data_IF_039503206682
#
_entry.id   IF_039503206682
#
_cell.length_a   1.000
_cell.length_b   1.000
_cell.length_c   1.000
_cell.angle_alpha   90.00
_cell.angle_beta   90.00
_cell.angle_gamma   90.00
#
_symmetry.space_group_name_H-M   'P 1'
#
loop_
_entity.id
_entity.type
_entity.pdbx_description
1 polymer ?
#
# COMPACT_ATOMS: atom_id res chain seq x y z
N UNK A 1 -2.97 -19.01 -32.82
CA UNK A 1 -3.04 -20.58 -31.06
C UNK A 1 -4.45 -19.93 -30.55
N UNK A 2 -5.10 -20.63 -30.33
CA UNK A 2 -5.97 -20.66 -29.48
C UNK A 2 -5.68 -20.40 -27.50
N UNK A 3 -6.35 -20.08 -27.11
CA UNK A 3 -5.99 -19.73 -25.55
C UNK A 3 -7.29 -19.35 -24.67
N UNK A 4 -7.35 -20.28 -23.63
CA UNK A 4 -8.68 -19.85 -22.47
C UNK A 4 -8.09 -18.73 -21.57
N UNK A 5 -8.84 -17.94 -21.50
CA UNK A 5 -8.57 -16.61 -20.75
C UNK A 5 -9.74 -16.51 -19.55
N UNK A 6 -9.21 -15.30 -18.89
CA UNK A 6 -10.99 -14.81 -18.04
C UNK A 6 -10.65 -14.05 -18.60
N UNK A 7 -12.63 -13.84 -18.24
CA UNK A 7 -12.96 -12.47 -18.66
C UNK A 7 -12.54 -11.44 -17.62
N UNK A 8 -12.20 -9.82 -18.27
CA UNK A 8 -12.00 -9.17 -17.15
C UNK A 8 -10.08 -8.72 -16.79
N UNK A 9 -9.39 -10.43 -16.93
CA UNK A 9 -8.38 -10.29 -16.72
C UNK A 9 -7.42 -9.24 -18.04
N UNK A 10 -6.14 -9.72 -17.25
CA UNK A 10 -4.99 -8.60 -17.94
C UNK A 10 -4.02 -10.29 -18.98
N UNK A 11 -3.61 -9.95 -20.19
CA UNK A 11 -3.12 -11.15 -20.95
C UNK A 11 -1.80 -10.21 -21.25
N UNK A 12 -0.38 -11.09 -20.82
CA UNK A 12 0.83 -10.18 -21.51
C UNK A 12 1.27 -11.28 -22.98
N UNK A 13 1.58 -10.84 -23.71
CA UNK A 13 2.47 -11.16 -24.75
C UNK A 13 3.73 -10.92 -25.40
N UNK A 14 4.20 -11.87 -24.96
CA UNK A 14 5.75 -11.56 -25.35
C UNK A 14 6.00 -12.36 -26.70
N UNK A 15 6.51 -11.12 -27.61
CA UNK A 15 7.32 -12.03 -28.71
C UNK A 15 8.40 -10.85 -29.34
N UNK A 16 9.51 -11.87 -29.90
CA UNK A 16 10.32 -10.91 -30.78
C UNK A 16 9.93 -11.64 -32.18
N UNK A 17 9.81 -10.20 -32.91
CA UNK A 17 10.29 -10.41 -34.42
C UNK A 17 11.51 -10.17 -34.55
N UNK A 18 12.05 -11.28 -35.30
CA UNK A 18 13.53 -11.42 -36.17
C UNK A 18 13.43 -10.88 -37.41
N UNK A 19 14.20 -9.25 -36.89
CA UNK A 19 14.68 -8.54 -38.23
C UNK A 19 15.48 -8.82 -39.20
N UNK A 20 15.28 -8.86 -40.88
CA UNK A 20 16.37 -8.94 -41.47
C UNK A 20 17.41 -8.29 -41.19
N UNK A 21 18.63 -8.73 -42.43
CA UNK A 21 19.95 -7.88 -41.97
C UNK A 21 20.06 -7.02 -42.11
N UNK A 22 18.64 -6.12 -42.91
CA UNK A 22 18.91 -4.69 -43.04
C UNK A 22 18.16 -3.95 -41.96
N UNK A 23 18.00 -4.82 -40.54
CA UNK A 23 16.91 -4.65 -39.64
C UNK A 23 15.61 -4.26 -39.80
N UNK A 24 15.09 -4.71 -40.89
CA UNK A 24 13.44 -4.44 -40.95
C UNK A 24 12.94 -5.53 -41.08
N UNK A 25 11.74 -5.43 -40.03
CA UNK A 25 11.01 -7.06 -40.42
C UNK A 25 10.02 -6.30 -39.24
N UNK A 26 8.95 -6.88 -39.35
CA UNK A 26 7.39 -6.49 -38.23
C UNK A 26 6.38 -7.70 -38.73
N UNK A 27 5.55 -7.72 -37.80
CA UNK A 27 4.99 -8.56 -37.38
C UNK A 27 3.43 -8.30 -37.15
N UNK A 28 2.11 -8.34 -37.38
CA UNK A 28 0.84 -7.98 -37.52
C UNK A 28 0.12 -9.27 -35.88
N UNK A 29 0.39 -8.82 -34.53
CA UNK A 29 -0.14 -9.28 -33.90
C UNK A 29 -1.61 -9.20 -34.02
N UNK A 30 -2.47 -10.04 -34.02
CA UNK A 30 -3.91 -9.73 -34.39
C UNK A 30 -4.50 -10.77 -33.31
N UNK A 31 -5.57 -10.04 -32.39
CA UNK A 31 -6.33 -11.02 -31.45
C UNK A 31 -7.83 -10.70 -31.82
N UNK A 32 -8.38 -12.18 -31.54
CA UNK A 32 -9.89 -12.02 -32.07
C UNK A 32 -10.36 -13.29 -30.72
N UNK A 33 -12.20 -12.94 -30.76
CA UNK A 33 -13.23 -13.67 -29.86
C UNK A 33 -12.95 -14.84 -31.07
N UNK A 34 -12.18 -16.09 -29.96
CA UNK A 34 -12.26 -17.73 -30.69
C UNK A 34 -13.59 -18.23 -30.88
N UNK A 35 -14.54 -17.55 -30.30
CA UNK A 35 -16.17 -18.32 -30.22
C UNK A 35 -16.33 -17.32 -31.67
N UNK A 36 -16.66 -16.20 -31.84
CA UNK A 36 -17.31 -15.13 -32.50
C UNK A 36 -16.91 -14.91 -33.83
N UNK A 37 -15.31 -15.33 -33.66
CA UNK A 37 -14.47 -14.72 -34.84
C UNK A 37 -13.64 -13.78 -35.49
N UNK A 38 -14.51 -13.07 -34.11
CA UNK A 38 -14.40 -10.93 -34.25
C UNK A 38 -12.86 -10.64 -33.90
N UNK A 39 -12.62 -10.27 -34.87
CA UNK A 39 -10.80 -8.96 -34.13
C UNK A 39 -11.49 -8.25 -32.97
N UNK A 40 -10.54 -8.32 -31.80
CA UNK A 40 -10.84 -7.67 -30.81
C UNK A 40 -9.39 -6.57 -31.01
N UNK A 41 -8.45 -6.66 -31.58
CA UNK A 41 -7.48 -5.91 -31.59
C UNK A 41 -6.18 -6.61 -32.99
N UNK A 42 -5.58 -5.60 -33.52
CA UNK A 42 -4.28 -5.85 -34.07
C UNK A 42 -3.61 -4.40 -33.72
N UNK A 43 -2.20 -5.03 -33.61
CA UNK A 43 -0.86 -3.89 -33.41
C UNK A 43 -0.03 -4.99 -34.28
N UNK A 44 0.74 -3.83 -34.63
CA UNK A 44 2.01 -4.00 -35.41
C UNK A 44 3.35 -4.11 -34.94
N UNK A 45 4.40 -4.48 -34.74
CA UNK A 45 5.28 -5.69 -34.03
C UNK A 45 6.38 -4.94 -34.67
N UNK A 46 7.51 -4.14 -34.74
CA UNK A 46 8.62 -4.18 -35.45
C UNK A 46 9.82 -4.13 -34.14
N UNK A 47 9.92 -4.52 -33.36
CA UNK A 47 10.90 -4.34 -32.28
C UNK A 47 11.14 -5.92 -31.20
N UNK A 48 12.33 -5.91 -30.52
CA UNK A 48 12.46 -7.06 -30.42
C UNK A 48 11.82 -6.74 -28.64
N UNK A 49 11.92 -7.90 -27.99
CA UNK A 49 11.87 -7.72 -26.33
C UNK A 49 10.90 -7.09 -25.76
N UNK A 50 9.74 -6.82 -26.63
CA UNK A 50 8.57 -6.02 -26.36
C UNK A 50 7.74 -6.98 -25.48
N UNK A 51 7.14 -6.39 -24.20
CA UNK A 51 6.02 -6.83 -23.60
C UNK A 51 4.86 -6.22 -23.87
N UNK A 52 3.60 -6.64 -24.20
CA UNK A 52 2.28 -6.20 -25.07
C UNK A 52 1.38 -6.75 -23.93
N UNK A 53 1.03 -5.52 -23.32
CA UNK A 53 -0.60 -5.80 -22.38
C UNK A 53 -2.04 -5.39 -23.07
N UNK A 54 -2.72 -6.42 -23.10
CA UNK A 54 -4.14 -6.75 -24.01
C UNK A 54 -5.28 -7.24 -22.31
N UNK A 55 -6.34 -5.94 -22.26
CA UNK A 55 -7.16 -6.33 -21.36
C UNK A 55 -8.41 -7.37 -21.99
N UNK A 56 -8.52 -8.56 -21.73
CA UNK A 56 -9.73 -9.09 -22.00
C UNK A 56 -10.44 -8.70 -22.07
N UNK A 57 -11.73 -8.52 -23.15
CA UNK A 57 -13.17 -7.87 -22.89
C UNK A 57 -14.08 -8.62 -21.94
N UNK A 58 -14.73 -8.52 -20.98
CA UNK A 58 -15.88 -8.77 -20.31
C UNK A 58 -16.36 -10.14 -20.39
N UNK A 59 -16.62 -10.51 -21.52
CA UNK A 59 -17.40 -11.52 -22.38
C UNK A 59 -16.84 -12.77 -22.71
N UNK A 60 -15.30 -12.35 -23.22
CA UNK A 60 -13.94 -12.99 -23.74
C UNK A 60 -13.77 -14.36 -23.32
N UNK A 61 -13.77 -15.63 -22.95
CA UNK A 61 -12.48 -16.34 -22.46
C UNK A 61 -12.28 -17.27 -23.11
N UNK A 62 -12.42 -16.88 -24.16
CA UNK A 62 -11.42 -17.49 -25.51
C UNK A 62 -10.72 -16.81 -26.68
N UNK A 63 -9.67 -16.61 -26.67
CA UNK A 63 -9.01 -15.83 -27.70
C UNK A 63 -7.90 -16.77 -28.67
N UNK A 64 -8.15 -15.99 -30.57
CA UNK A 64 -7.52 -16.69 -31.18
C UNK A 64 -6.31 -15.56 -31.18
N UNK A 65 -5.27 -15.89 -31.02
CA UNK A 65 -3.70 -15.36 -31.28
C UNK A 65 -3.04 -15.48 -33.01
N UNK A 66 -3.75 -14.86 -33.66
CA UNK A 66 -2.65 -14.82 -34.92
C UNK A 66 -1.44 -14.02 -35.13
N UNK A 67 -0.40 -14.36 -35.47
CA UNK A 67 0.55 -14.08 -36.21
C UNK A 67 1.20 -13.76 -37.55
N UNK A 68 1.18 -12.55 -38.18
CA UNK A 68 1.18 -12.14 -39.89
C UNK A 68 2.08 -11.46 -40.03
N UNK A 69 2.94 -11.99 -40.16
CA UNK A 69 4.11 -11.36 -40.94
C UNK A 69 3.74 -10.11 -41.70
N UNK A 70 4.34 -8.56 -41.67
CA UNK A 70 4.25 -7.45 -42.08
C UNK A 70 5.18 -7.37 -43.71
N UNK A 71 4.83 -7.70 -44.62
CA UNK A 71 5.92 -7.50 -46.15
C UNK A 71 5.57 -6.17 -45.98
N UNK A 72 5.09 -5.63 -45.83
CA UNK A 72 5.36 -3.78 -46.50
C UNK A 72 6.75 -3.44 -45.43
N UNK A 73 6.84 -3.93 -44.27
CA UNK A 73 8.03 -3.60 -43.58
C UNK A 73 9.34 -3.70 -44.22
N UNK A 74 9.08 -4.37 -45.48
CA UNK A 74 10.56 -4.97 -46.03
C UNK A 74 11.10 -4.00 -46.93
N UNK A 75 11.44 -3.13 -47.12
CA UNK A 75 11.87 -2.06 -48.49
C UNK A 75 12.50 -2.81 -49.37
N UNK A 76 13.41 -3.84 -49.33
CA UNK A 76 14.57 -4.23 -50.25
C UNK A 76 14.25 -5.91 -50.46
N UNK A 77 13.44 -6.80 -50.76
CA UNK A 77 13.36 -8.28 -50.37
C UNK A 77 14.84 -9.04 -51.47
N UNK A 78 15.73 -8.21 -51.90
CA UNK A 78 17.08 -8.87 -52.51
C UNK A 78 17.72 -9.24 -51.42
N UNK A 79 17.93 -8.74 -50.24
CA UNK A 79 18.46 -8.57 -48.62
C UNK A 79 17.90 -9.60 -47.77
N UNK A 80 16.90 -10.23 -47.79
CA UNK A 80 16.61 -11.23 -47.41
C UNK A 80 17.14 -12.33 -47.34
N UNK A 81 17.79 -13.37 -46.36
CA UNK A 81 18.64 -14.12 -46.51
C UNK A 81 17.35 -15.46 -46.64
N UNK A 82 17.49 -15.85 -47.78
CA UNK A 82 17.09 -17.56 -47.85
C UNK A 82 17.60 -18.54 -46.98
N UNK A 83 16.94 -19.33 -46.61
CA UNK A 83 17.05 -20.23 -45.53
C UNK A 83 18.21 -21.64 -45.98
N UNK A 84 18.45 -22.37 -45.20
CA UNK A 84 18.92 -23.76 -45.66
C UNK A 84 17.57 -24.30 -46.46
N UNK A 85 16.46 -24.16 -46.40
CA UNK A 85 15.18 -24.74 -46.66
C UNK A 85 14.37 -23.99 -48.21
N UNK A 86 15.31 -23.04 -48.33
CA UNK A 86 14.72 -22.77 -50.04
C UNK A 86 13.79 -21.64 -49.32
N UNK A 87 13.47 -21.17 -48.16
CA UNK A 87 12.38 -20.09 -48.68
C UNK A 87 12.87 -18.64 -48.03
N UNK A 88 12.09 -17.79 -48.17
CA UNK A 88 12.85 -16.72 -48.11
C UNK A 88 11.82 -16.15 -47.49
N UNK A 89 11.78 -16.24 -45.77
CA UNK A 89 11.35 -15.34 -44.75
C UNK A 89 11.03 -14.14 -44.56
N UNK A 90 10.08 -13.52 -44.24
CA UNK A 90 10.19 -12.27 -44.10
C UNK A 90 10.17 -11.24 -42.81
N UNK A 91 9.97 -12.40 -41.78
CA UNK A 91 9.68 -11.99 -40.03
C UNK A 91 9.33 -13.28 -39.45
N UNK A 92 10.71 -13.83 -38.65
CA UNK A 92 10.05 -14.71 -37.92
C UNK A 92 10.13 -14.56 -36.62
N UNK A 93 9.19 -15.41 -35.68
CA UNK A 93 8.56 -15.25 -34.28
C UNK A 93 9.37 -16.43 -33.51
N UNK A 94 10.29 -16.15 -33.08
CA UNK A 94 11.25 -16.96 -32.38
C UNK A 94 10.74 -17.73 -31.20
N UNK A 95 9.85 -17.20 -30.54
CA UNK A 95 9.18 -17.39 -29.28
C UNK A 95 7.94 -16.65 -28.61
N UNK A 96 7.04 -17.21 -28.05
CA UNK A 96 5.77 -16.73 -28.09
C UNK A 96 5.69 -16.72 -26.49
N UNK A 97 5.89 -16.10 -25.26
CA UNK A 97 6.01 -16.02 -24.17
C UNK A 97 4.05 -15.54 -23.91
N UNK A 98 3.20 -16.14 -22.74
CA UNK A 98 2.12 -15.93 -22.66
C UNK A 98 2.43 -15.69 -21.24
N UNK A 99 1.50 -14.43 -20.38
CA UNK A 99 1.58 -14.28 -19.12
C UNK A 99 0.09 -13.80 -18.53
N UNK A 100 -0.23 -14.26 -17.03
CA UNK A 100 -1.21 -13.08 -16.97
C UNK A 100 -0.49 -11.72 -16.17
N UNK A 101 -1.32 -10.64 -16.28
CA UNK A 101 -0.65 -9.35 -15.97
C UNK A 101 -0.10 -9.70 -14.66
N UNK A 102 0.23 -8.64 -13.86
CA UNK A 102 0.54 -8.11 -12.26
C UNK A 102 -1.11 -8.74 -11.34
N UNK A 103 -0.78 -9.06 -10.10
CA UNK A 103 -1.46 -9.14 -9.36
C UNK A 103 -1.10 -8.39 -7.66
N UNK A 104 -1.76 -7.43 -7.43
CA UNK A 104 -0.97 -6.44 -5.90
C UNK A 104 -1.64 -7.51 -5.37
N UNK A 105 -1.32 -7.23 -3.75
CA UNK A 105 -2.28 -7.69 -3.02
C UNK A 105 -1.60 -7.10 -1.76
N UNK A 106 -2.62 -6.66 -0.44
CA UNK A 106 -2.03 -7.11 1.31
C UNK A 106 -1.62 -8.29 1.68
N UNK A 107 -0.19 -8.40 2.07
CA UNK A 107 0.29 -9.64 2.32
C UNK A 107 0.60 -10.08 3.45
N UNK A 108 0.59 -9.21 3.97
CA UNK A 108 1.00 -9.23 5.67
C UNK A 108 1.12 -7.87 6.23
N UNK A 109 0.31 -7.63 7.72
CA UNK A 109 0.26 -6.46 8.55
C UNK A 109 1.38 -7.06 9.63
N UNK A 110 2.64 -6.21 10.13
CA UNK A 110 3.57 -6.38 11.22
C UNK A 110 2.37 -5.11 11.73
N UNK A 111 1.61 -5.65 13.51
CA UNK A 111 0.92 -4.31 14.14
C UNK A 111 1.66 -4.59 15.65
N UNK A 112 2.02 -3.96 16.52
CA UNK A 112 1.66 -4.00 18.09
C UNK A 112 0.13 -4.20 18.10
N UNK A 113 -0.01 -5.24 19.21
CA UNK A 113 -1.75 -5.75 19.24
C UNK A 113 -2.30 -4.55 20.08
N UNK A 114 -2.01 -3.32 20.30
CA UNK A 114 -3.23 -2.11 20.67
C UNK A 114 -2.65 -1.52 20.98
N UNK A 115 -3.30 -0.32 20.37
CA UNK A 115 -2.94 1.31 20.38
C UNK A 115 -2.80 1.88 21.84
N UNK A 116 -2.67 3.08 21.76
CA UNK A 116 -2.47 4.03 23.32
C UNK A 116 -2.79 5.11 23.30
N UNK A 117 -3.87 5.69 23.30
CA UNK A 117 -4.99 6.86 23.18
C UNK A 117 -3.28 7.86 23.32
N UNK A 118 -3.82 9.34 22.85
CA UNK A 118 -2.54 9.88 22.84
C UNK A 118 -1.32 9.88 22.43
N UNK A 119 -1.12 9.01 22.08
CA UNK A 119 0.28 7.84 21.41
C UNK A 119 0.38 7.95 19.94
N UNK A 120 1.49 7.58 19.15
CA UNK A 120 1.64 7.49 18.00
C UNK A 120 1.23 6.23 17.90
N UNK A 121 1.02 5.14 16.85
CA UNK A 121 1.25 4.30 16.37
C UNK A 121 1.61 3.76 15.46
N UNK A 122 2.23 2.63 14.99
CA UNK A 122 2.95 2.53 13.54
C UNK A 122 2.26 1.13 13.31
N UNK A 123 1.86 1.43 11.85
CA UNK A 123 1.63 0.83 11.09
C UNK A 123 2.14 -0.09 10.24
N UNK A 124 2.53 -1.34 10.19
CA UNK A 124 3.41 -1.97 9.14
C UNK A 124 2.72 -2.71 8.09
N UNK A 125 2.91 -2.66 6.65
CA UNK A 125 2.04 -3.03 5.56
C UNK A 125 2.91 -3.82 4.83
N UNK A 126 2.64 -4.85 4.10
CA UNK A 126 3.81 -5.65 3.11
C UNK A 126 2.66 -6.06 2.33
N UNK A 127 3.28 -5.28 0.51
CA UNK A 127 2.07 -5.20 -0.73
C UNK A 127 3.23 -6.03 -0.91
N UNK A 128 2.57 -7.38 -1.39
CA UNK A 128 2.84 -8.69 -2.35
C UNK A 128 2.79 -8.81 -4.00
N UNK A 129 3.59 -9.17 -5.06
CA UNK A 129 2.85 -9.53 -6.30
C UNK A 129 2.75 -10.80 -6.58
N UNK A 130 1.87 -11.40 -6.80
CA UNK A 130 1.74 -12.77 -6.91
C UNK A 130 1.22 -13.49 -8.77
N UNK A 131 1.14 -11.89 -9.43
CA UNK A 131 0.75 -12.02 -11.01
C UNK A 131 2.10 -12.92 -12.08
N UNK A 132 1.68 -12.76 -12.87
CA UNK A 132 2.91 -13.73 -13.54
C UNK A 132 3.78 -12.54 -14.44
N UNK A 133 3.39 -11.20 -13.92
CA UNK A 133 4.29 -10.07 -14.70
C UNK A 133 4.25 -9.10 -13.42
N UNK A 134 5.60 -8.32 -13.65
CA UNK A 134 5.53 -7.02 -12.46
C UNK A 134 4.28 -5.76 -12.81
N UNK A 135 4.17 -5.73 -11.52
CA UNK A 135 3.50 -4.31 -10.85
C UNK A 135 4.23 -2.87 -11.73
N UNK A 136 3.66 -1.73 -12.33
CA UNK A 136 4.28 -0.81 -12.81
C UNK A 136 4.47 0.30 -11.54
N UNK A 137 5.80 0.67 -11.11
CA UNK A 137 6.37 1.17 -10.01
C UNK A 137 6.26 2.85 -10.55
N UNK A 138 6.36 3.17 -11.54
CA UNK A 138 6.29 4.80 -12.58
C UNK A 138 5.65 5.94 -11.96
N UNK A 139 6.04 6.35 -12.11
CA UNK A 139 5.52 7.80 -11.81
C UNK A 139 3.82 8.00 -11.56
N UNK A 140 2.79 7.94 -10.29
CA UNK A 140 1.74 8.01 -10.59
C UNK A 140 1.23 6.47 -10.70
N UNK A 141 1.86 5.37 -10.94
CA UNK A 141 1.17 4.19 -11.43
C UNK A 141 1.25 2.69 -10.45
N UNK A 142 1.47 3.60 -9.31
CA UNK A 142 1.05 2.58 -8.13
C UNK A 142 0.59 3.62 -6.92
N UNK A 143 0.23 3.09 -5.96
CA UNK A 143 -1.33 4.30 -5.45
C UNK A 143 -1.36 2.95 -4.14
N UNK A 144 -0.95 2.87 -2.53
CA UNK A 144 -1.68 2.85 -1.39
C UNK A 144 -2.33 3.53 -0.77
N UNK A 145 -3.82 3.25 -0.77
CA UNK A 145 -5.01 4.68 -0.12
C UNK A 145 -5.12 4.06 1.41
N UNK A 146 -4.76 4.65 2.76
CA UNK A 146 -5.77 4.67 3.75
C UNK A 146 -6.64 5.05 4.07
N UNK A 147 -7.75 4.66 4.16
CA UNK A 147 -9.12 5.24 5.28
C UNK A 147 -8.89 5.34 6.59
N UNK A 148 -8.52 6.51 7.22
CA UNK A 148 -8.53 6.42 8.73
C UNK A 148 -9.80 6.65 9.24
N UNK A 149 -9.47 5.60 10.44
CA UNK A 149 -11.07 6.24 11.01
C UNK A 149 -10.86 7.28 12.19
N UNK A 150 -11.94 7.53 12.66
CA UNK A 150 -12.46 9.17 13.83
C UNK A 150 -11.46 8.92 14.72
N UNK A 151 -10.96 10.26 15.33
CA UNK A 151 -9.70 10.10 16.26
C UNK A 151 -8.32 9.55 16.18
N UNK A 152 -8.16 8.87 14.76
CA UNK A 152 -6.75 8.82 13.95
C UNK A 152 -6.47 9.53 12.79
N UNK A 153 -5.16 10.46 13.06
CA UNK A 153 -4.50 11.13 12.24
C UNK A 153 -3.19 10.69 11.45
N UNK A 154 -2.73 10.87 10.52
CA UNK A 154 -1.36 10.82 9.73
C UNK A 154 -0.37 11.70 10.30
N UNK A 155 0.55 10.81 10.73
CA UNK A 155 1.51 11.54 10.88
C UNK A 155 2.73 11.98 9.69
N UNK A 156 3.09 13.23 9.82
CA UNK A 156 3.53 13.75 8.75
C UNK A 156 5.05 13.45 8.82
N UNK A 157 5.27 13.01 7.51
CA UNK A 157 6.81 12.60 7.44
C UNK A 157 7.48 11.53 8.26
N UNK A 158 6.45 10.44 7.91
CA UNK A 158 6.83 9.05 8.95
C UNK A 158 6.83 7.96 8.03
N UNK A 159 6.73 8.13 6.83
CA UNK A 159 6.37 6.74 5.81
C UNK A 159 8.03 6.27 5.56
N UNK A 160 8.26 5.19 5.82
CA UNK A 160 9.32 4.22 5.38
C UNK A 160 8.62 3.60 4.70
N UNK A 161 9.96 3.14 3.50
CA UNK A 161 9.46 2.13 2.67
C UNK A 161 11.16 1.06 2.57
N UNK A 162 10.49 -0.34 2.54
CA UNK A 162 11.70 -0.98 1.83
C UNK A 162 11.38 -1.55 0.89
N UNK A 163 12.55 -1.97 -0.17
CA UNK A 163 12.31 -2.01 -1.47
C UNK A 163 12.78 -3.54 -1.33
N UNK A 164 12.46 -4.38 -1.90
CA UNK A 164 12.80 -6.10 -2.16
C UNK A 164 14.28 -6.46 -3.03
N UNK A 165 15.17 -7.24 -2.73
CA UNK A 165 16.60 -7.72 -3.21
C UNK A 165 16.08 -8.33 -3.74
N UNK A 166 16.78 -8.31 -5.28
CA UNK A 166 16.87 -8.88 -6.70
C UNK A 166 15.13 -8.64 -7.38
N UNK A 167 14.83 -6.99 -7.50
CA UNK A 167 14.00 -6.45 -7.97
C UNK A 167 14.59 -5.70 -9.32
N UNK A 168 16.01 -6.34 -9.78
CA UNK A 168 17.25 -5.64 -10.42
C UNK A 168 18.08 -4.97 -9.37
N UNK A 169 19.41 -5.62 -9.62
CA UNK A 169 20.67 -5.03 -8.54
C UNK A 169 20.30 -3.60 -8.96
N UNK A 170 20.67 -3.53 -6.99
CA UNK A 170 21.32 -2.11 -7.10
C UNK A 170 19.63 -1.38 -7.31
N UNK A 171 18.79 -1.66 -7.14
CA UNK A 171 17.74 -0.85 -7.52
C UNK A 171 16.79 -0.21 -5.78
N UNK A 172 16.44 0.88 -6.18
CA UNK A 172 15.80 1.49 -4.71
C UNK A 172 14.82 2.13 -5.56
N UNK A 173 13.48 2.46 -4.25
CA UNK A 173 12.62 3.01 -4.60
C UNK A 173 12.49 4.09 -4.08
N UNK A 174 11.94 5.12 -5.18
CA UNK A 174 12.28 6.85 -5.10
C UNK A 174 11.22 7.27 -3.83
N UNK A 175 11.60 7.86 -2.92
CA UNK A 175 10.53 8.44 -2.05
C UNK A 175 9.14 8.67 -3.01
N UNK A 176 8.07 7.60 -2.20
CA UNK A 176 6.80 7.89 -2.40
C UNK A 176 6.29 9.37 -2.15
N UNK A 177 5.29 10.02 -2.82
CA UNK A 177 4.74 10.88 -2.48
C UNK A 177 3.23 10.95 -1.57
N UNK A 178 3.40 11.45 -0.57
CA UNK A 178 2.55 11.21 0.25
C UNK A 178 1.74 12.75 0.71
N UNK A 179 0.31 12.05 0.50
CA UNK A 179 -0.99 13.43 0.04
C UNK A 179 -1.54 13.01 1.64
N UNK A 180 -2.16 13.60 2.40
CA UNK A 180 -2.91 13.58 3.37
C UNK A 180 -4.00 14.35 3.58
N UNK A 181 -5.40 13.91 3.12
CA UNK A 181 -6.72 14.76 2.99
C UNK A 181 -6.83 14.44 4.39
N UNK A 182 -7.30 15.96 5.32
CA UNK A 182 -7.94 15.96 6.59
C UNK A 182 -9.40 15.69 6.34
N UNK A 183 -10.12 16.06 5.41
CA UNK A 183 -11.40 16.34 5.37
C UNK A 183 -11.94 14.89 4.94
N UNK A 184 -10.98 14.21 3.88
CA UNK A 184 -11.67 12.85 4.06
C UNK A 184 -11.16 11.69 4.66
N UNK A 185 -10.00 12.36 5.96
CA UNK A 185 -9.33 11.28 6.77
C UNK A 185 -8.45 10.24 5.90
N UNK A 186 -8.15 10.80 4.99
CA UNK A 186 -7.63 9.76 3.92
C UNK A 186 -5.72 10.17 3.26
N UNK A 187 -5.20 8.98 3.67
CA UNK A 187 -3.45 9.02 3.48
C UNK A 187 -3.49 8.29 2.02
N UNK A 188 -2.59 8.77 1.30
CA UNK A 188 -2.38 8.25 -0.23
C UNK A 188 -0.86 8.32 -0.53
N UNK A 189 -0.49 7.20 -0.48
CA UNK A 189 1.00 7.07 -0.86
C UNK A 189 1.07 6.61 -2.56
N UNK A 190 1.82 7.67 -3.03
CA UNK A 190 2.01 7.55 -4.29
C UNK A 190 3.62 7.31 -5.09
N UNK A 191 4.03 6.08 -5.94
CA UNK A 191 5.04 5.99 -6.15
C UNK A 191 5.24 6.56 -7.04
N UNK A 192 7.17 7.17 -6.71
CA UNK A 192 7.88 7.87 -8.04
C UNK A 192 8.37 7.35 -9.02
N UNK A 193 8.53 5.87 -8.82
CA UNK A 193 9.48 5.02 -10.16
C UNK A 193 10.81 4.71 -8.83
N UNK A 194 11.87 3.93 -9.42
CA UNK A 194 13.15 3.83 -8.92
C UNK A 194 13.80 4.23 -9.40
N UNK A 195 15.13 3.76 -8.66
CA UNK A 195 16.91 4.48 -9.37
C UNK A 195 17.47 3.46 -9.01
N UNK A 196 18.36 3.87 -9.58
CA UNK A 196 19.83 2.38 -10.06
C UNK A 196 21.13 3.89 -9.46
N UNK A 197 22.31 2.74 -8.76
CA UNK A 197 23.28 3.32 -8.51
C UNK A 197 24.39 3.31 -9.53
N UNK A 198 24.01 2.76 -10.68
CA UNK A 198 24.32 3.06 -12.25
C UNK A 198 24.24 3.39 -13.34
N UNK A 199 23.16 4.42 -12.99
CA UNK A 199 22.20 4.85 -14.17
C UNK A 199 22.04 4.06 -15.28
N UNK A 200 21.83 2.69 -14.96
CA UNK A 200 21.61 1.73 -16.40
C UNK A 200 20.42 1.43 -16.17
N UNK A 201 19.52 1.28 -17.26
CA UNK A 201 18.00 1.10 -17.58
C UNK A 201 17.38 0.11 -16.07
N UNK A 202 16.64 0.80 -15.43
CA UNK A 202 15.76 -0.12 -14.61
C UNK A 202 14.50 -0.49 -15.28
N UNK A 203 13.96 -1.76 -14.83
CA UNK A 203 12.49 -1.78 -15.23
C UNK A 203 12.30 -1.57 -13.77
N UNK A 204 11.24 -0.32 -13.78
CA UNK A 204 10.20 0.50 -12.82
C UNK A 204 9.25 -0.88 -12.10
N UNK A 205 9.55 -1.25 -11.65
CA UNK A 205 8.14 -2.61 -11.47
C UNK A 205 8.69 -3.16 -10.36
N UNK A 206 7.33 -3.69 -9.72
CA UNK A 206 7.25 -4.84 -8.54
C UNK A 206 7.64 -6.16 -9.08
N UNK A 207 8.52 -7.16 -8.93
CA UNK A 207 8.60 -8.09 -10.04
C UNK A 207 7.59 -8.77 -9.47
N UNK A 208 7.14 -10.46 -9.89
CA UNK A 208 6.11 -11.70 -9.84
C UNK A 208 7.32 -11.53 -8.20
N UNK A 209 6.31 -12.92 -7.51
CA UNK A 209 6.73 -13.26 -5.85
C UNK A 209 7.76 -11.86 -4.79
N UNK A 210 7.80 -10.83 -5.32
CA UNK A 210 8.38 -9.84 -4.52
C UNK A 210 7.36 -9.07 -3.90
N UNK A 211 7.95 -8.62 -2.33
CA UNK A 211 7.17 -7.42 -1.27
C UNK A 211 7.45 -6.07 -1.17
N UNK A 212 6.89 -4.89 -1.29
CA UNK A 212 7.06 -3.74 -1.08
C UNK A 212 6.48 -3.92 0.30
N UNK A 213 7.31 -3.38 1.53
CA UNK A 213 6.71 -2.56 2.30
C UNK A 213 6.99 -1.42 3.25
N UNK A 214 5.75 -0.99 3.41
CA UNK A 214 5.21 0.55 4.41
C UNK A 214 5.35 0.13 5.67
N UNK A 215 5.94 1.60 6.35
CA UNK A 215 5.97 1.71 7.51
C UNK A 215 5.61 3.47 7.90
N UNK A 216 4.50 3.46 8.57
CA UNK A 216 4.50 4.65 8.73
C UNK A 216 3.36 4.90 10.17
N UNK A 217 3.59 6.46 10.65
CA UNK A 217 2.71 6.26 11.63
C UNK A 217 1.28 6.99 11.59
N UNK A 218 0.52 6.75 12.93
CA UNK A 218 -0.60 7.69 13.09
C UNK A 218 -0.74 7.91 14.60
N UNK A 219 -1.37 9.52 14.64
CA UNK A 219 -1.94 9.44 16.22
C UNK A 219 -3.10 9.10 15.77
N UNK A 220 -3.19 8.29 17.26
CA UNK A 220 -4.24 8.34 17.91
C UNK A 220 -4.64 8.99 19.30
N UNK A 221 -5.93 9.46 18.96
CA UNK A 221 -6.14 10.86 20.09
C UNK A 221 -8.12 10.91 20.17
N UNK A 222 -8.04 11.07 21.57
CA UNK A 222 -9.86 11.37 21.70
C UNK A 222 -10.80 10.14 21.61
N UNK A 223 -10.50 8.77 21.65
CA UNK A 223 -10.95 7.73 20.97
C UNK A 223 -11.75 7.60 22.39
N UNK A 224 -13.16 7.38 22.47
CA UNK A 224 -14.01 6.70 23.58
C UNK A 224 -12.86 5.36 24.21
N UNK A 225 -12.24 4.87 24.99
CA UNK A 225 -11.87 3.83 25.42
C UNK A 225 -12.25 2.84 26.37
N UNK A 226 -12.18 1.31 26.62
CA UNK A 226 -11.77 0.83 25.85
C UNK A 226 -12.23 0.50 23.85
N UNK A 227 -12.01 0.60 23.10
CA UNK A 227 -12.36 0.65 21.59
C UNK A 227 -11.66 -0.46 20.51
N UNK A 228 -12.49 -1.21 19.65
CA UNK A 228 -12.10 -1.59 18.03
C UNK A 228 -12.69 -0.48 17.51
N UNK A 229 -10.87 -0.13 16.29
CA UNK A 229 -11.31 0.86 15.46
C UNK A 229 -10.34 0.34 14.24
N UNK A 230 -11.57 0.19 12.69
CA UNK A 230 -10.83 -0.25 11.84
C UNK A 230 -10.30 0.81 10.87
N UNK A 231 -9.95 0.05 10.04
CA UNK A 231 -8.71 0.50 9.12
C UNK A 231 -9.57 0.01 7.51
N UNK A 232 -9.58 1.21 6.55
CA UNK A 232 -9.32 0.60 5.46
C UNK A 232 -8.64 1.33 4.34
N UNK A 233 -8.30 -0.43 3.07
CA UNK A 233 -7.34 -0.12 2.53
C UNK A 233 -7.68 -0.36 1.02
N UNK A 234 -7.33 0.15 0.05
CA UNK A 234 -7.06 0.47 -1.62
C UNK A 234 -5.74 0.47 -1.82
N UNK A 235 -5.73 -0.35 -2.91
CA UNK A 235 -4.52 -0.36 -3.67
C UNK A 235 -5.21 -0.27 -5.39
N UNK A 236 -4.47 0.90 -5.68
CA UNK A 236 -4.54 0.92 -7.28
C UNK A 236 -3.28 1.22 -7.56
N UNK A 237 -3.19 0.35 -9.33
CA UNK A 237 -1.85 0.13 -9.88
C UNK A 237 -2.23 -0.73 -11.48
N UNK A 238 -1.28 -0.30 -12.29
CA UNK A 238 -1.39 -0.87 -13.35
C UNK A 238 0.08 -1.80 -13.48
N UNK A 239 -0.43 -2.61 -14.79
CA UNK A 239 0.75 -3.73 -14.96
C UNK A 239 1.92 -3.10 -15.65
N UNK A 240 2.71 -3.53 -15.65
CA UNK A 240 3.99 -2.50 -16.36
C UNK A 240 3.73 -3.81 -17.58
N UNK A 241 4.03 -2.81 -18.99
CA UNK A 241 4.48 -2.98 -20.24
C UNK A 241 5.12 -2.25 -21.13
N UNK A 242 5.37 -2.59 -21.92
CA UNK A 242 5.89 -1.98 -22.95
C UNK A 242 4.83 -0.93 -24.03
N UNK A 243 4.21 -2.14 -24.39
CA UNK A 243 3.09 -1.64 -25.91
C UNK A 243 1.66 -2.02 -24.90
N UNK A 244 0.77 -1.24 -24.96
CA UNK A 244 -0.74 -1.66 -24.56
C UNK A 244 -1.26 -1.60 -26.18
N UNK A 245 -2.38 -2.61 -25.89
CA UNK A 245 -3.05 -3.15 -27.40
C UNK A 245 -4.26 -2.14 -27.43
N UNK A 246 -4.49 -1.53 -27.77
CA UNK A 246 -5.99 -0.89 -28.50
C UNK A 246 -6.51 -0.14 -27.15
N UNK A 247 -6.01 0.48 -25.77
CA UNK A 247 -6.38 0.85 -24.93
C UNK A 247 -5.25 2.07 -23.83
N UNK A 248 -5.70 2.88 -23.44
CA UNK A 248 -5.27 3.40 -21.96
C UNK A 248 -4.50 2.28 -21.17
N UNK A 249 -3.80 2.26 -20.69
CA UNK A 249 -2.78 1.10 -20.28
C UNK A 249 -3.82 1.15 -18.64
N UNK A 250 -4.42 -0.41 -18.99
CA UNK A 250 -5.83 -0.40 -18.25
C UNK A 250 -5.16 -0.35 -16.33
N UNK A 251 -5.94 0.22 -15.64
CA UNK A 251 -5.63 0.21 -14.16
C UNK A 251 -6.58 -0.77 -12.64
N UNK A 252 -6.33 -1.32 -12.03
CA UNK A 252 -6.56 -2.05 -11.52
C UNK A 252 -6.60 -1.46 -9.93
N UNK A 253 -8.06 -1.51 -9.44
CA UNK A 253 -8.09 -1.16 -8.15
C UNK A 253 -8.20 -2.29 -7.46
N UNK A 254 -8.43 -2.82 -6.15
CA UNK A 254 -8.11 -3.34 -5.17
C UNK A 254 -8.69 -2.89 -3.89
N UNK A 255 -10.06 -3.36 -3.56
CA UNK A 255 -10.39 -3.17 -1.51
C UNK A 255 -9.52 -4.00 -0.72
N UNK A 256 -8.63 -4.01 -0.06
CA UNK A 256 -7.90 -5.05 1.14
C UNK A 256 -9.47 -5.29 1.80
N UNK A 257 -9.31 -6.44 2.91
CA UNK A 257 -9.75 -6.82 3.77
C UNK A 257 -9.68 -5.85 4.64
N UNK A 258 -10.39 -5.15 5.79
CA UNK A 258 -9.96 -4.18 6.45
C UNK A 258 -9.73 -4.69 8.05
N UNK A 259 -8.83 -3.95 8.42
CA UNK A 259 -8.04 -4.37 10.01
C UNK A 259 -8.68 -3.68 11.20
N UNK A 260 -8.61 -4.16 12.91
CA UNK A 260 -8.83 -3.96 13.09
C UNK A 260 -7.86 -3.74 14.28
N UNK A 261 -7.96 -2.21 15.05
CA UNK A 261 -6.59 -2.38 16.29
C UNK A 261 -7.49 -1.83 17.61
N UNK A 262 -7.13 -2.12 18.50
CA UNK A 262 -7.45 -2.27 20.02
C UNK A 262 -6.56 -1.10 20.42
N UNK A 263 -7.76 -0.31 21.01
CA UNK A 263 -7.29 1.19 21.33
C UNK A 263 -7.71 1.35 22.92
N UNK A 264 -6.84 1.21 23.56
CA UNK A 264 -7.07 1.56 25.31
C UNK A 264 -6.31 2.93 25.78
N UNK A 265 -6.56 2.76 27.21
CA UNK A 265 -6.63 4.38 27.88
C UNK A 265 -4.92 4.73 28.33
N UNK A 266 -4.98 5.67 28.18
CA UNK A 266 -3.51 6.14 27.97
C UNK A 266 -2.97 6.73 29.94
N UNK A 267 -2.45 5.93 30.60
CA UNK A 267 -2.47 6.21 31.99
C UNK A 267 -0.94 7.02 32.57
N UNK A 268 -0.40 7.43 31.47
CA UNK A 268 0.51 7.52 32.05
C UNK A 268 0.55 9.25 32.70
N UNK A 269 -0.06 10.00 32.28
CA UNK A 269 -0.76 11.27 33.54
C UNK A 269 -1.04 10.70 34.74
N UNK A 270 -1.92 9.80 34.56
CA UNK A 270 -2.42 9.98 36.00
C UNK A 270 -0.92 8.61 37.01
N UNK A 271 -0.59 7.81 36.37
CA UNK A 271 0.55 7.34 37.46
C UNK A 271 1.49 8.56 37.41
N UNK A 272 2.11 9.45 36.87
CA UNK A 272 2.68 10.48 37.52
C UNK A 272 1.97 11.43 38.46
N UNK A 273 0.66 11.80 38.54
CA UNK A 273 0.44 12.46 39.55
C UNK A 273 0.29 11.06 40.75
N UNK A 274 0.15 10.04 40.72
CA UNK A 274 0.12 8.61 41.72
C UNK A 274 1.85 8.99 42.37
N UNK A 275 2.59 8.96 41.35
CA UNK A 275 3.85 8.81 41.87
C UNK A 275 4.80 10.34 42.63
N UNK A 276 3.82 11.50 41.98
CA UNK A 276 4.20 12.63 43.21
C UNK A 276 4.31 12.33 44.25
N UNK A 277 5.24 13.01 44.91
CA UNK A 277 5.46 13.05 46.56
C UNK A 277 5.05 14.58 47.09
N UNK A 278 3.91 15.02 47.71
CA UNK A 278 3.85 16.16 48.23
C UNK A 278 4.16 16.14 49.56
N UNK A 279 4.70 17.38 50.13
CA UNK A 279 5.20 17.81 51.09
C UNK A 279 3.45 18.66 51.96
N UNK A 280 3.23 17.58 52.44
CA UNK A 280 1.62 17.72 53.75
C UNK A 280 1.92 19.72 54.32
N UNK A 281 3.13 19.77 54.25
CA UNK A 281 2.89 20.91 55.52
C UNK A 281 3.02 22.26 54.55
N UNK A 282 2.82 22.36 53.85
CA UNK A 282 2.38 23.46 53.08
C UNK A 282 1.23 23.66 52.25
N UNK A 283 0.22 22.43 52.95
CA UNK A 283 -1.41 22.41 52.75
C UNK A 283 -2.33 21.67 53.00
N UNK A 284 -3.75 22.44 53.17
CA UNK A 284 -4.96 22.60 54.30
C UNK A 284 -4.88 21.01 54.60
N UNK A 285 -5.52 20.68 55.77
CA UNK A 285 -5.33 19.12 56.06
C UNK A 285 -6.92 18.49 55.11
N UNK A 286 -7.81 19.66 55.19
CA UNK A 286 -9.10 18.89 53.88
C UNK A 286 -8.25 18.31 52.42
N UNK A 287 -7.86 19.18 52.15
CA UNK A 287 -7.11 19.55 50.60
C UNK A 287 -6.29 18.25 50.22
N UNK A 288 -5.77 17.89 51.29
CA UNK A 288 -4.41 16.60 51.72
C UNK A 288 -5.34 15.58 51.80
N UNK A 289 -6.41 15.26 52.44
CA UNK A 289 -7.10 14.36 52.70
C UNK A 289 -8.42 14.03 51.29
N UNK A 290 -8.40 14.65 50.73
CA UNK A 290 -9.21 14.38 49.04
C UNK A 290 -8.26 14.28 48.27
N UNK A 291 -7.00 15.06 48.02
CA UNK A 291 -6.41 14.38 47.33
C UNK A 291 -5.39 13.14 47.59
N UNK A 292 -5.49 12.77 48.64
CA UNK A 292 -5.02 11.60 48.91
C UNK A 292 -6.38 10.45 48.54
N UNK A 293 -7.66 10.61 48.64
CA UNK A 293 -8.63 9.91 48.45
C UNK A 293 -8.70 9.57 46.91
N UNK A 294 -8.25 10.81 46.42
CA UNK A 294 -8.10 10.72 44.78
C UNK A 294 -7.11 9.77 44.23
N UNK A 295 -5.84 10.32 44.88
CA UNK A 295 -4.66 9.16 44.72
C UNK A 295 -4.99 7.59 44.86
N UNK A 296 -6.22 7.30 45.56
CA UNK A 296 -6.31 5.90 46.21
C UNK A 296 -7.23 5.22 44.60
N UNK A 297 -7.99 6.02 44.41
CA UNK A 297 -9.18 5.96 42.79
C UNK A 297 -8.16 5.86 41.95
N UNK A 298 -7.38 6.63 41.03
CA UNK A 298 -6.08 6.26 40.64
C UNK A 298 -5.36 5.59 40.75
N UNK A 299 -5.00 5.25 41.66
CA UNK A 299 -4.42 3.42 41.92
C UNK A 299 -4.75 2.27 41.71
N UNK A 300 -6.39 2.16 41.35
CA UNK A 300 -7.49 1.43 41.51
C UNK A 300 -7.27 1.11 39.93
N UNK A 301 -7.74 2.35 39.25
CA UNK A 301 -7.79 2.56 37.95
C UNK A 301 -6.13 2.12 36.84
N UNK A 302 -4.90 2.62 37.98
CA UNK A 302 -4.01 2.22 37.39
C UNK A 302 -3.50 0.67 37.33
N UNK A 303 -4.33 -0.16 38.35
CA UNK A 303 -4.40 -1.71 38.32
C UNK A 303 -5.30 -2.42 37.88
N UNK A 304 -6.19 -2.16 36.78
CA UNK A 304 -7.59 -2.71 36.40
C UNK A 304 -7.39 -3.59 35.70
N UNK A 305 -5.74 -3.54 34.82
CA UNK A 305 -5.55 -4.90 33.65
C UNK A 305 -4.74 -6.23 34.92
N UNK A 306 -4.22 -5.71 36.11
CA UNK A 306 -3.62 -6.40 37.39
C UNK A 306 -4.92 -7.34 38.06
N UNK A 307 -5.68 -6.74 37.73
CA UNK A 307 -7.40 -6.78 38.74
C UNK A 307 -7.77 -7.54 37.63
N UNK A 308 -7.86 -7.97 36.79
CA UNK A 308 -8.71 -8.97 35.53
C UNK A 308 -9.41 -8.12 35.56
N UNK A 309 -9.99 -6.53 35.40
CA UNK A 309 -11.19 -6.03 35.26
C UNK A 309 -11.55 -6.26 33.80
N UNK A 310 -12.62 -6.49 33.45
CA UNK A 310 -13.12 -6.60 32.32
C UNK A 310 -12.89 -5.40 31.34
N UNK A 311 -12.77 -5.54 30.08
CA UNK A 311 -12.62 -4.16 28.95
C UNK A 311 -13.63 -3.35 29.57
N UNK A 312 -14.78 -3.70 29.27
CA UNK A 312 -15.95 -2.72 29.47
C UNK A 312 -16.58 -2.25 30.26
N UNK A 313 -16.19 -2.76 31.70
CA UNK A 313 -15.63 -2.49 32.75
C UNK A 313 -14.88 -1.22 33.44
N UNK A 314 -13.65 -0.89 32.04
CA UNK A 314 -12.65 -0.29 32.84
C UNK A 314 -12.63 1.11 32.77
N UNK A 315 -12.39 1.98 33.24
CA UNK A 315 -12.51 3.41 33.32
C UNK A 315 -12.01 3.86 31.61
N UNK A 316 -12.72 5.02 31.44
CA UNK A 316 -12.61 5.26 29.96
C UNK A 316 -11.60 6.24 29.96
N UNK A 317 -10.92 6.77 28.84
CA UNK A 317 -9.89 7.92 28.60
C UNK A 317 -10.23 9.25 29.03
N UNK A 318 -11.63 9.60 29.09
CA UNK A 318 -12.29 10.91 29.62
C UNK A 318 -12.68 10.82 31.29
N UNK A 319 -12.66 9.57 32.32
CA UNK A 319 -12.59 9.21 33.52
C UNK A 319 -11.23 9.54 33.68
N UNK A 320 -10.38 9.23 33.00
CA UNK A 320 -8.69 8.98 33.38
C UNK A 320 -8.44 10.60 33.68
N UNK A 321 -8.12 11.52 32.52
CA UNK A 321 -8.53 12.88 32.43
C UNK A 321 -9.00 13.51 33.25
N UNK A 322 -10.17 13.44 33.59
CA UNK A 322 -11.50 14.08 34.64
C UNK A 322 -10.20 14.17 36.01
N UNK A 323 -9.92 12.83 36.13
CA UNK A 323 -9.09 12.22 37.63
C UNK A 323 -8.07 12.76 37.70
N UNK A 324 -7.50 13.28 36.30
CA UNK A 324 -5.61 13.97 36.72
C UNK A 324 -5.99 15.57 37.02
N UNK A 325 -7.06 16.04 35.99
CA UNK A 325 -7.33 17.40 35.89
C UNK A 325 -7.73 17.76 37.88
N UNK A 326 -8.97 16.69 38.35
CA UNK A 326 -9.35 16.92 39.82
C UNK A 326 -7.93 16.58 40.85
N UNK A 327 -6.82 15.90 40.48
CA UNK A 327 -5.70 15.55 41.47
C UNK A 327 -5.03 16.99 40.90
N UNK A 328 -4.60 17.42 40.02
CA UNK A 328 -3.95 18.96 39.99
C UNK A 328 -4.46 19.55 40.71
N UNK A 329 -5.85 20.22 40.87
CA UNK A 329 -6.66 21.18 41.43
C UNK A 329 -6.68 20.96 42.81
N UNK A 330 -6.20 20.01 43.74
CA UNK A 330 -7.20 19.58 44.89
C UNK A 330 -6.18 19.93 46.39
N UNK A 331 -5.13 20.37 45.79
CA UNK A 331 -4.21 20.68 46.77
C UNK A 331 -4.31 22.64 47.06
N UNK A 332 -5.14 22.94 47.89
CA UNK A 332 -4.76 24.26 48.31
C UNK A 332 -3.80 24.71 49.29
N UNK A 333 -3.26 25.78 49.35
CA UNK A 333 -1.74 26.30 49.91
C UNK A 333 -2.30 26.50 51.06
N UNK A 334 -1.90 26.74 52.26
CA UNK A 334 -2.01 26.79 53.52
C UNK A 334 -1.70 28.51 53.70
N UNK A 335 -1.12 29.02 52.99
CA UNK A 335 -1.08 30.57 53.20
C UNK A 335 -2.57 31.28 51.95
N UNK A 336 -2.64 30.74 51.04
CA UNK A 336 -3.82 30.79 49.92
C UNK A 336 -5.35 31.22 50.37
N UNK A 337 -5.35 30.05 52.04
CA UNK A 337 -6.36 29.77 53.12
C UNK A 337 -6.64 31.11 54.01
N UNK A 338 -5.83 31.65 54.48
CA UNK A 338 -5.63 32.66 54.94
C UNK A 338 -5.86 33.92 54.40
N UNK A 339 -5.35 34.22 53.41
CA UNK A 339 -6.24 35.45 52.64
C UNK A 339 -7.73 35.38 52.06
N UNK A 340 -8.03 34.40 52.42
CA UNK A 340 -9.45 34.80 51.99
C UNK A 340 -10.69 34.45 53.15
N UNK A 341 -9.91 34.90 54.36
CA UNK A 341 -10.11 35.23 56.10
C UNK A 341 -9.81 36.93 56.76
N UNK A 342 -9.40 37.12 55.97
CA UNK A 342 -8.94 38.82 56.05
C UNK A 342 -10.09 39.35 55.34
#
# INVERSE_FOLDING_TARGET
KTVNVKPDSELIINFTTMQTNSKQGATNLVIKDAKKNTELATVNVAKTGTAHLFKVPTDADRLDLQFIPDNTAVADASRITTNKDGYKYYSFIDNVGLFSGSHLYVKNRDLAPKATNNKEYTINTEIGNNGNFGASLKADQFKYEVTLPQGVTYVNDSLTTTFPNGNEDSTVLKNMTVNYDQNANKVTFTSQGVTTARGTHTKEVLFPDKSLKLSYKVNVANIDTPKNIDFNEKLTYRTASDVVINNAQPEVTLTADPFSVAVEMNKDALQQQVNSQVDDSHFTTASIAEYNKLKQQADTILNEDANHVETANRASQADIDGLVTKLQAALIDNQAAIAELD
#
